data_IF_946407219806
#
_entry.id   IF_946407219806
#
_cell.length_a   1.000
_cell.length_b   1.000
_cell.length_c   1.000
_cell.angle_alpha   90.00
_cell.angle_beta   90.00
_cell.angle_gamma   90.00
#
_symmetry.space_group_name_H-M   'P 1'
#
loop_
_entity.id
_entity.type
_entity.pdbx_description
1 polymer ?
#
# COMPACT_ATOMS: atom_id res chain seq x y z
N UNK A 1 -26.86 -43.24 35.32
CA UNK A 1 -27.55 -41.75 36.15
C UNK A 1 -26.69 -41.16 36.86
N UNK A 2 -26.54 -39.97 36.27
CA UNK A 2 -26.96 -39.04 35.12
C UNK A 2 -25.13 -37.70 34.63
N UNK A 3 -24.99 -37.65 33.52
CA UNK A 3 -24.09 -36.80 33.41
C UNK A 3 -24.18 -35.29 33.10
N UNK A 4 -23.33 -34.38 34.20
CA UNK A 4 -23.85 -33.18 33.92
C UNK A 4 -23.50 -32.45 32.68
N UNK A 5 -24.59 -31.76 31.81
CA UNK A 5 -23.82 -30.90 30.67
C UNK A 5 -23.64 -29.29 31.16
N UNK A 6 -22.90 -28.76 30.82
CA UNK A 6 -22.69 -27.15 31.41
C UNK A 6 -23.45 -26.92 30.47
N UNK A 7 -24.32 -25.38 31.38
CA UNK A 7 -25.18 -25.13 30.23
C UNK A 7 -24.45 -23.72 29.62
N UNK A 8 -25.07 -23.58 28.42
CA UNK A 8 -24.69 -22.72 27.75
C UNK A 8 -25.23 -20.74 28.31
N UNK A 9 -24.43 -19.88 28.40
CA UNK A 9 -24.27 -18.57 28.78
C UNK A 9 -24.83 -18.04 27.56
N UNK A 10 -26.30 -17.55 27.85
CA UNK A 10 -26.37 -16.70 27.04
C UNK A 10 -26.41 -14.90 26.65
N UNK A 11 -26.17 -14.31 26.10
CA UNK A 11 -25.20 -12.74 26.52
C UNK A 11 -26.20 -11.62 27.15
N UNK A 12 -27.72 -12.80 27.33
CA UNK A 12 -28.23 -11.36 28.30
C UNK A 12 -27.91 -11.78 30.18
N UNK A 13 -26.98 -12.84 30.54
CA UNK A 13 -26.37 -12.34 31.36
C UNK A 13 -25.65 -11.76 32.12
N UNK A 14 -24.98 -10.72 31.07
CA UNK A 14 -23.41 -9.80 30.98
C UNK A 14 -24.27 -8.57 31.08
N UNK A 15 -25.26 -8.38 31.42
CA UNK A 15 -26.41 -6.93 31.25
C UNK A 15 -26.64 -6.52 32.17
N UNK A 16 -26.27 -7.10 33.46
CA UNK A 16 -26.98 -6.88 35.10
C UNK A 16 -26.01 -7.30 36.27
N UNK A 17 -24.91 -6.94 36.05
CA UNK A 17 -24.10 -5.87 37.34
C UNK A 17 -23.25 -5.40 36.96
N UNK A 18 -23.59 -4.15 38.28
CA UNK A 18 -22.12 -3.07 38.61
C UNK A 18 -22.70 -1.67 37.50
N UNK A 19 -22.74 -0.81 37.90
CA UNK A 19 -23.34 0.46 37.54
C UNK A 19 -21.74 1.00 36.49
N UNK A 20 -21.52 1.63 35.74
CA UNK A 20 -20.96 2.55 35.58
C UNK A 20 -21.48 2.96 33.92
N UNK A 21 -22.03 4.11 33.31
CA UNK A 21 -22.92 4.44 32.44
C UNK A 21 -21.78 4.52 31.42
N UNK A 22 -22.30 3.68 29.89
CA UNK A 22 -21.24 2.95 29.08
C UNK A 22 -21.73 4.24 28.40
N UNK A 23 -20.36 5.18 27.91
CA UNK A 23 -20.08 6.12 27.05
C UNK A 23 -20.45 5.60 25.11
N UNK A 24 -21.18 6.90 24.81
CA UNK A 24 -22.48 6.38 23.49
C UNK A 24 -21.43 6.35 22.41
N UNK A 25 -19.82 5.86 22.16
CA UNK A 25 -19.21 5.60 21.19
C UNK A 25 -18.60 4.12 21.38
N UNK A 26 -19.55 2.94 21.46
CA UNK A 26 -19.56 2.13 20.66
C UNK A 26 -19.17 1.86 18.97
N UNK A 27 -17.81 1.60 18.75
CA UNK A 27 -17.52 1.84 17.31
C UNK A 27 -18.64 0.78 16.57
N UNK A 28 -19.20 1.15 15.69
CA UNK A 28 -19.72 0.06 14.78
C UNK A 28 -19.14 -0.84 13.90
N UNK A 29 -17.86 -0.20 13.68
CA UNK A 29 -16.82 -0.87 12.77
C UNK A 29 -16.66 -1.51 13.74
N UNK A 30 -16.46 -1.76 15.39
CA UNK A 30 -15.86 -3.11 16.01
C UNK A 30 -16.78 -4.30 15.71
N UNK A 31 -18.54 -3.64 16.23
CA UNK A 31 -19.52 -4.51 15.92
C UNK A 31 -19.66 -5.17 14.44
N UNK A 32 -19.60 -4.53 13.71
CA UNK A 32 -19.53 -5.20 12.25
C UNK A 32 -17.98 -6.30 11.95
N UNK A 33 -16.94 -6.08 12.59
CA UNK A 33 -16.03 -7.03 12.93
C UNK A 33 -16.21 -7.81 13.59
N UNK A 34 -16.79 -8.30 14.54
CA UNK A 34 -17.34 -8.56 15.63
C UNK A 34 -18.30 -9.79 15.18
N UNK A 35 -19.40 -9.26 14.39
CA UNK A 35 -20.15 -9.70 13.71
C UNK A 35 -20.47 -10.66 12.94
N UNK A 36 -19.64 -10.27 11.64
CA UNK A 36 -18.51 -10.93 10.42
C UNK A 36 -17.81 -12.46 10.95
N UNK A 37 -16.71 -11.62 12.09
CA UNK A 37 -16.14 -12.90 12.45
C UNK A 37 -16.63 -13.64 13.71
N UNK A 38 -17.70 -13.01 14.14
CA UNK A 38 -18.74 -14.95 14.83
C UNK A 38 -19.32 -15.56 14.00
N UNK A 39 -19.79 -14.77 12.90
CA UNK A 39 -20.14 -16.12 11.48
C UNK A 39 -19.19 -16.67 10.26
N UNK A 40 -18.20 -16.11 10.61
CA UNK A 40 -16.71 -17.16 10.18
C UNK A 40 -16.45 -17.96 11.01
N UNK A 41 -16.33 -17.88 12.65
CA UNK A 41 -15.48 -18.83 13.07
C UNK A 41 -16.20 -20.09 13.23
N UNK A 42 -18.00 -20.01 13.46
CA UNK A 42 -18.58 -21.42 13.17
C UNK A 42 -18.77 -22.19 11.55
N UNK A 43 -18.33 -21.32 10.63
CA UNK A 43 -18.16 -22.01 9.33
C UNK A 43 -16.41 -22.36 9.33
N UNK A 44 -15.46 -21.43 9.39
CA UNK A 44 -14.19 -22.38 9.95
C UNK A 44 -14.31 -23.66 10.76
N UNK A 45 -14.92 -23.93 11.54
CA UNK A 45 -15.23 -25.04 12.31
C UNK A 45 -15.83 -25.58 11.79
N UNK A 46 -16.64 -26.05 10.48
CA UNK A 46 -17.00 -26.45 9.80
C UNK A 46 -16.39 -27.08 8.31
N UNK A 47 -15.48 -26.20 7.84
CA UNK A 47 -14.41 -26.34 6.52
C UNK A 47 -13.16 -26.42 6.44
N UNK A 48 -12.78 -26.24 7.82
CA UNK A 48 -11.49 -26.24 7.67
C UNK A 48 -10.35 -25.57 6.79
N UNK A 49 -10.69 -24.34 6.72
CA UNK A 49 -9.65 -23.83 6.14
C UNK A 49 -9.65 -22.36 6.31
N UNK A 50 -8.61 -21.54 7.02
CA UNK A 50 -8.54 -20.04 6.91
C UNK A 50 -8.60 -19.12 5.62
N UNK A 51 -9.61 -19.16 4.78
CA UNK A 51 -10.13 -18.61 3.58
C UNK A 51 -10.48 -17.42 4.00
N UNK A 52 -10.30 -16.36 3.68
CA UNK A 52 -10.27 -14.66 3.91
C UNK A 52 -11.95 -14.49 3.39
N UNK A 53 -12.75 -14.53 4.00
CA UNK A 53 -14.49 -14.23 3.25
C UNK A 53 -14.03 -13.14 3.10
N UNK A 54 -14.50 -13.11 1.71
CA UNK A 54 -14.80 -11.85 1.22
C UNK A 54 -16.09 -11.35 1.43
N UNK A 55 -16.71 -9.54 1.27
CA UNK A 55 -17.91 -9.22 1.72
C UNK A 55 -18.70 -9.42 0.41
N UNK A 56 -19.85 -9.59 -0.19
CA UNK A 56 -20.17 -9.80 -1.27
C UNK A 56 -21.15 -9.01 -1.82
N UNK A 57 -21.71 -8.87 -3.17
CA UNK A 57 -21.98 -7.50 -3.28
C UNK A 57 -23.40 -6.58 -2.75
N UNK A 58 -23.96 -7.92 -2.54
CA UNK A 58 -25.30 -7.45 -1.76
C UNK A 58 -25.03 -6.49 -0.62
N UNK A 59 -24.59 -6.94 0.61
CA UNK A 59 -24.01 -6.30 1.47
C UNK A 59 -23.11 -4.76 1.14
N UNK A 60 -22.01 -5.15 -0.01
CA UNK A 60 -21.21 -3.68 0.24
C UNK A 60 -22.67 -2.58 -0.35
N UNK A 61 -23.57 -3.26 -1.56
CA UNK A 61 -25.02 -2.34 -1.89
C UNK A 61 -25.71 -1.38 -0.69
N UNK A 62 -25.42 -2.59 0.18
CA UNK A 62 -25.98 -2.22 1.66
C UNK A 62 -25.36 -1.45 2.65
N UNK A 63 -24.21 -1.19 3.04
CA UNK A 63 -23.47 -0.92 4.15
C UNK A 63 -22.74 0.03 3.36
N UNK A 64 -22.20 0.39 1.72
CA UNK A 64 -21.42 1.39 1.44
C UNK A 64 -20.00 0.92 1.40
N UNK A 65 -19.10 1.99 1.40
CA UNK A 65 -17.70 2.05 1.23
C UNK A 65 -17.43 1.26 2.79
N UNK A 66 -17.55 1.09 3.42
CA UNK A 66 -17.29 0.42 4.91
C UNK A 66 -17.02 -1.20 4.09
N UNK A 67 -18.53 -1.64 3.48
CA UNK A 67 -17.99 -2.82 3.27
C UNK A 67 -17.18 -3.38 1.91
N UNK A 68 -17.06 -2.31 1.05
CA UNK A 68 -16.15 -2.36 0.30
C UNK A 68 -14.44 -2.71 0.32
N UNK A 69 -14.41 -1.97 1.19
CA UNK A 69 -12.76 -2.00 2.20
C UNK A 69 -12.47 -3.04 2.53
N UNK A 70 -13.23 -4.04 2.94
CA UNK A 70 -13.07 -4.82 3.36
C UNK A 70 -12.97 -6.27 2.46
N UNK A 71 -13.36 -6.12 1.18
CA UNK A 71 -13.86 -7.00 0.24
C UNK A 71 -12.64 -7.15 -1.03
N UNK A 72 -11.62 -7.87 -0.95
CA UNK A 72 -10.18 -7.78 -1.83
C UNK A 72 -10.38 -8.00 -2.61
N UNK A 73 -11.52 -8.72 -3.57
CA UNK A 73 -11.70 -8.84 -5.41
C UNK A 73 -12.52 -7.55 -5.64
N UNK A 74 -13.59 -7.34 -4.98
CA UNK A 74 -14.23 -5.74 -5.40
C UNK A 74 -13.80 -4.21 -5.62
N UNK A 75 -12.26 -4.57 -4.18
CA UNK A 75 -11.41 -3.44 -3.82
C UNK A 75 -10.56 -3.06 -5.35
N UNK A 76 -10.31 -3.87 -6.41
CA UNK A 76 -9.54 -4.33 -6.99
C UNK A 76 -10.50 -3.41 -8.05
N UNK A 77 -11.59 -3.31 -8.40
CA UNK A 77 -12.11 -2.61 -9.34
C UNK A 77 -12.44 -1.11 -8.98
N UNK A 78 -12.66 -0.88 -7.69
CA UNK A 78 -12.60 0.23 -6.76
C UNK A 78 -11.17 1.22 -7.08
N UNK A 79 -10.40 0.26 -6.51
CA UNK A 79 -9.06 0.99 -6.70
C UNK A 79 -8.48 1.35 -8.30
N UNK A 80 -9.23 0.62 -9.18
CA UNK A 80 -8.68 1.20 -10.04
C UNK A 80 -9.32 2.57 -10.73
N UNK A 81 -10.91 2.81 -10.18
CA UNK A 81 -11.60 4.00 -10.22
C UNK A 81 -10.63 5.38 -9.71
N UNK A 82 -9.78 4.86 -8.72
CA UNK A 82 -9.19 5.99 -8.26
C UNK A 82 -7.78 5.83 -8.40
N UNK A 83 -7.65 4.77 -9.64
CA UNK A 83 -6.24 5.18 -10.04
C UNK A 83 -6.55 6.23 -11.42
N UNK A 84 -7.77 6.54 -12.03
CA UNK A 84 -8.35 7.06 -12.99
C UNK A 84 -8.79 8.47 -12.68
N UNK A 85 -8.92 8.61 -11.22
CA UNK A 85 -9.28 9.47 -11.02
C UNK A 85 -7.83 10.18 -9.94
N UNK A 86 -6.55 9.76 -10.31
CA UNK A 86 -5.26 10.15 -9.87
C UNK A 86 -5.72 10.27 -7.97
N UNK A 87 -6.41 9.45 -7.10
CA UNK A 87 -6.58 9.41 -6.12
C UNK A 87 -6.38 8.50 -5.23
N UNK A 88 -5.77 7.21 -5.81
CA UNK A 88 -5.18 6.00 -5.44
C UNK A 88 -4.60 6.09 -4.09
N UNK A 89 -3.23 7.43 -3.67
CA UNK A 89 -3.10 7.37 -2.48
C UNK A 89 -3.37 7.52 -1.06
N UNK A 90 -5.45 7.96 -1.53
CA UNK A 90 -6.35 8.06 -0.29
C UNK A 90 -6.31 6.65 0.28
N UNK A 91 -6.39 5.13 -0.86
CA UNK A 91 -7.18 3.80 -0.40
C UNK A 91 -5.49 3.38 0.35
N UNK A 92 -4.36 3.19 -0.22
CA UNK A 92 -3.23 2.81 0.24
C UNK A 92 -2.92 3.20 1.35
N UNK A 93 -2.81 4.82 1.70
CA UNK A 93 -2.72 5.39 3.33
C UNK A 93 -3.92 4.77 4.37
N UNK A 94 -5.04 4.93 3.99
CA UNK A 94 -6.01 4.21 4.52
C UNK A 94 -5.97 2.79 5.30
N UNK A 95 -5.45 1.63 4.44
CA UNK A 95 -5.28 0.09 4.37
C UNK A 95 -3.89 0.71 5.07
N UNK A 96 -3.19 1.06 5.02
CA UNK A 96 -1.56 1.02 6.19
C UNK A 96 -1.91 1.69 7.36
N UNK A 97 -2.91 2.65 7.59
CA UNK A 97 -3.52 3.21 8.85
C UNK A 97 -4.42 1.98 9.73
N UNK A 98 -5.12 1.55 8.99
CA UNK A 98 -5.96 0.18 9.12
C UNK A 98 -4.85 -1.02 10.21
N UNK A 99 -3.79 -1.53 8.86
CA UNK A 99 -2.53 -2.25 9.68
C UNK A 99 -1.86 -2.18 10.53
N UNK A 100 -1.53 -0.27 10.26
CA UNK A 100 -1.11 0.54 11.81
C UNK A 100 -1.96 0.15 13.35
N UNK A 101 -3.11 0.14 13.15
CA UNK A 101 -3.91 -0.01 14.28
C UNK A 101 -3.94 -1.36 14.86
N UNK A 102 -3.64 -2.23 13.95
CA UNK A 102 -4.29 -4.12 14.48
C UNK A 102 -2.90 -4.35 14.10
N UNK A 103 -1.65 -3.48 14.12
CA UNK A 103 -0.40 -4.59 14.02
C UNK A 103 0.11 -4.92 15.72
N UNK A 104 0.89 -6.04 15.72
CA UNK A 104 1.18 -6.25 17.35
C UNK A 104 2.42 -6.02 17.02
N UNK A 105 3.11 -4.86 17.69
CA UNK A 105 4.61 -4.15 17.79
C UNK A 105 5.15 -4.82 18.94
N UNK A 106 6.17 -5.19 18.83
CA UNK A 106 6.85 -5.91 19.83
C UNK A 106 8.11 -5.11 20.68
N UNK A 107 8.03 -3.91 20.23
CA UNK A 107 8.24 -2.39 20.90
C UNK A 107 7.86 -1.19 20.60
N UNK A 108 7.88 0.05 21.47
CA UNK A 108 7.25 1.59 20.95
C UNK A 108 8.36 1.81 20.15
N UNK A 109 9.40 1.60 19.64
CA UNK A 109 10.72 1.73 19.14
C UNK A 109 10.47 1.59 17.72
N UNK A 110 9.87 -0.06 17.10
CA UNK A 110 9.17 -0.14 16.03
C UNK A 110 7.71 0.56 15.68
N UNK A 111 6.77 0.99 16.43
CA UNK A 111 5.39 1.07 16.40
C UNK A 111 6.25 2.94 16.15
N UNK A 112 6.79 3.60 16.49
CA UNK A 112 7.49 4.83 16.54
C UNK A 112 8.21 4.83 14.72
N UNK A 113 8.52 4.35 14.60
CA UNK A 113 9.23 3.48 13.64
C UNK A 113 8.44 3.75 12.13
N UNK A 114 7.82 2.55 12.55
CA UNK A 114 6.36 2.43 11.43
C UNK A 114 5.69 3.93 11.36
N UNK A 115 5.08 4.46 12.29
CA UNK A 115 4.39 5.77 12.21
C UNK A 115 5.08 6.99 11.42
N UNK A 116 6.68 7.19 11.91
CA UNK A 116 7.45 7.69 11.11
C UNK A 116 7.29 7.96 9.49
N UNK A 117 7.73 6.25 9.27
CA UNK A 117 7.42 5.56 7.59
C UNK A 117 6.09 6.18 6.90
N UNK A 118 5.09 6.06 7.43
CA UNK A 118 3.45 6.16 7.29
C UNK A 118 3.47 8.03 7.07
N UNK A 119 4.45 8.86 8.03
CA UNK A 119 3.84 10.24 7.97
C UNK A 119 5.27 10.42 6.69
N UNK A 120 6.17 9.69 6.69
CA UNK A 120 6.81 10.50 5.65
C UNK A 120 6.50 10.04 4.22
N UNK A 121 5.69 9.16 3.69
CA UNK A 121 5.24 8.28 3.08
C UNK A 121 4.49 9.35 2.31
N UNK A 122 2.77 9.72 3.41
CA UNK A 122 2.04 10.33 2.54
C UNK A 122 1.45 11.78 3.50
N UNK A 123 2.10 12.26 4.61
CA UNK A 123 2.39 13.69 5.16
C UNK A 123 2.71 14.41 4.89
N UNK A 124 4.58 14.09 4.68
CA UNK A 124 4.93 15.05 4.06
C UNK A 124 5.04 15.62 2.79
N UNK A 125 5.46 16.78 2.70
CA UNK A 125 4.95 17.89 1.60
C UNK A 125 5.74 17.36 0.22
N UNK A 126 5.47 17.37 -0.26
CA UNK A 126 5.89 16.93 -2.37
C UNK A 126 6.17 15.28 -1.98
N UNK A 127 6.04 14.56 -0.75
CA UNK A 127 5.63 13.02 -1.00
C UNK A 127 5.30 12.90 -2.49
N UNK A 128 5.66 11.38 -3.33
CA UNK A 128 4.78 11.04 -4.54
C UNK A 128 3.60 10.71 -3.59
N UNK A 129 2.84 10.57 -3.03
CA UNK A 129 1.91 9.56 -2.65
C UNK A 129 1.18 10.77 -1.21
N UNK A 130 1.68 12.10 -1.61
CA UNK A 130 0.94 13.02 -0.25
C UNK A 130 -0.32 13.21 -0.54
N UNK A 131 -1.06 12.54 0.62
CA UNK A 131 -2.90 13.14 0.54
C UNK A 131 -2.90 13.94 1.12
N UNK A 132 -4.69 14.51 0.19
CA UNK A 132 -5.15 15.82 0.48
C UNK A 132 -5.67 16.06 1.86
N UNK A 133 -4.95 16.57 2.70
CA UNK A 133 -5.37 16.25 4.20
C UNK A 133 -5.26 17.74 4.43
N UNK A 134 -6.32 18.53 5.31
CA UNK A 134 -6.55 19.87 6.22
C UNK A 134 -5.39 19.58 7.20
N UNK A 135 -4.99 21.61 7.00
CA UNK A 135 -3.53 21.47 7.47
C UNK A 135 -3.46 21.28 9.13
N UNK A 136 -4.87 21.49 9.47
CA UNK A 136 -5.04 21.06 11.08
C UNK A 136 -4.80 19.48 11.37
N UNK A 137 -5.26 18.77 10.65
CA UNK A 137 -5.18 17.14 10.52
C UNK A 137 -3.43 16.67 10.29
N UNK A 138 -2.82 17.15 9.91
CA UNK A 138 -1.45 17.24 9.53
C UNK A 138 -0.60 17.50 10.59
N UNK A 139 -1.02 18.95 11.08
CA UNK A 139 -0.12 19.63 12.31
C UNK A 139 -0.75 18.37 13.51
N UNK A 140 -1.58 18.06 13.51
CA UNK A 140 -1.89 17.22 14.59
C UNK A 140 -1.21 15.95 14.93
N UNK A 141 -0.81 15.08 13.26
CA UNK A 141 -0.14 13.99 13.30
C UNK A 141 1.22 14.18 13.84
N UNK A 142 1.68 15.61 12.89
CA UNK A 142 3.06 15.89 12.86
C UNK A 142 3.69 16.03 14.68
N UNK A 143 2.47 17.16 15.27
CA UNK A 143 2.71 17.31 16.83
C UNK A 143 3.15 15.87 17.75
N UNK A 144 2.23 14.84 17.62
CA UNK A 144 2.16 13.57 17.82
C UNK A 144 3.59 12.82 17.50
N UNK A 145 3.80 13.07 16.55
CA UNK A 145 5.07 11.74 16.60
C UNK A 145 6.67 12.51 17.12
N UNK A 146 6.78 14.18 16.69
CA UNK A 146 7.20 14.92 17.33
C UNK A 146 7.43 14.66 19.10
N UNK A 147 5.93 14.29 19.67
CA UNK A 147 6.27 13.78 20.81
C UNK A 147 6.02 12.39 21.24
N UNK A 148 6.70 11.51 20.36
CA UNK A 148 6.33 10.37 20.38
C UNK A 148 5.55 9.50 20.86
N UNK A 149 4.40 10.01 20.51
CA UNK A 149 2.99 9.83 21.21
C UNK A 149 1.80 9.50 19.66
N UNK A 150 2.68 8.31 19.17
CA UNK A 150 2.46 7.14 18.34
C UNK A 150 1.22 6.03 18.73
N UNK A 151 0.78 6.35 19.69
CA UNK A 151 -0.60 5.28 20.07
C UNK A 151 -1.86 5.53 18.87
N UNK A 152 -2.18 6.66 18.98
CA UNK A 152 -3.70 7.18 18.09
C UNK A 152 -3.09 8.47 17.24
N UNK A 153 -1.81 8.80 17.00
CA UNK A 153 -1.81 9.72 16.05
C UNK A 153 -2.53 9.85 14.97
N UNK A 154 -2.76 8.99 14.49
CA UNK A 154 -3.51 8.85 12.79
C UNK A 154 -5.24 8.52 13.21
N UNK A 155 -5.76 8.92 14.10
CA UNK A 155 -7.05 9.06 14.58
C UNK A 155 -8.08 9.78 13.78
N UNK A 156 -7.01 10.69 13.48
CA UNK A 156 -7.92 12.24 13.06
C UNK A 156 -7.98 12.46 11.34
N UNK A 157 -6.90 11.69 11.13
CA UNK A 157 -6.01 11.46 9.58
C UNK A 157 -7.08 10.37 8.91
N UNK A 158 -7.14 9.48 9.47
CA UNK A 158 -7.82 8.16 9.07
C UNK A 158 -9.36 8.42 9.03
N UNK A 159 -9.68 9.58 9.48
CA UNK A 159 -11.38 10.02 9.71
C UNK A 159 -11.37 10.77 8.30
N UNK A 160 -10.10 11.38 8.27
CA UNK A 160 -10.27 12.54 7.10
C UNK A 160 -10.31 12.05 5.52
N UNK A 161 -9.37 10.67 5.48
CA UNK A 161 -8.72 9.92 4.21
C UNK A 161 -10.28 9.03 4.20
N UNK A 162 -11.13 9.26 5.28
CA UNK A 162 -12.17 7.76 4.85
C UNK A 162 -13.09 8.69 4.39
N UNK A 163 -13.45 9.50 4.59
CA UNK A 163 -14.22 10.88 3.70
C UNK A 163 -13.60 11.10 2.42
N UNK A 164 -12.26 11.63 2.16
CA UNK A 164 -12.28 11.49 0.31
C UNK A 164 -12.73 10.49 -0.10
N UNK A 165 -12.14 8.97 0.14
CA UNK A 165 -12.68 8.17 -0.23
C UNK A 165 -14.44 7.58 -0.23
N UNK A 166 -15.33 8.24 0.55
CA UNK A 166 -16.25 8.11 0.78
C UNK A 166 -16.72 9.31 -0.37
N UNK A 167 -15.96 10.36 -0.20
CA UNK A 167 -16.66 11.04 -1.87
C UNK A 167 -16.48 10.29 -3.18
N UNK A 168 -15.13 9.73 -3.22
CA UNK A 168 -14.79 9.04 -4.34
C UNK A 168 -15.69 7.57 -4.80
N UNK A 169 -16.25 7.14 -3.61
CA UNK A 169 -16.87 6.09 -3.89
C UNK A 169 -18.46 6.64 -4.36
N UNK A 170 -18.99 7.54 -4.03
CA UNK A 170 -20.45 8.26 -5.18
C UNK A 170 -19.99 8.11 -6.12
N UNK A 171 -18.80 8.68 -6.35
CA UNK A 171 -18.67 8.60 -7.30
C UNK A 171 -18.33 7.22 -8.31
N UNK A 172 -17.61 6.47 -7.95
CA UNK A 172 -17.67 5.28 -8.44
C UNK A 172 -18.98 4.66 -8.35
N UNK A 173 -20.27 4.61 -8.13
CA UNK A 173 -21.41 3.70 -8.22
C UNK A 173 -21.99 4.03 -9.56
N UNK A 174 -21.47 5.16 -10.33
CA UNK A 174 -21.69 5.62 -11.39
C UNK A 174 -21.22 5.02 -12.51
N UNK A 175 -20.21 4.41 -12.35
CA UNK A 175 -19.50 4.34 -13.87
C UNK A 175 -19.41 2.96 -13.87
N UNK A 176 -19.18 2.67 -14.71
CA UNK A 176 -19.13 1.10 -16.00
C UNK A 176 -18.19 0.30 -15.30
N UNK A 177 -16.81 0.69 -14.34
CA UNK A 177 -16.16 -0.18 -13.68
C UNK A 177 -16.85 -0.64 -12.64
N UNK A 178 -17.67 0.15 -11.94
CA UNK A 178 -19.27 -0.50 -10.71
C UNK A 178 -19.81 -1.65 -11.19
N UNK A 179 -20.51 -1.40 -12.62
CA UNK A 179 -21.36 -2.37 -12.96
C UNK A 179 -20.56 -3.39 -13.57
N UNK A 180 -19.28 -3.25 -14.05
CA UNK A 180 -18.35 -4.50 -14.22
C UNK A 180 -17.88 -5.30 -12.77
N UNK A 181 -17.77 -4.69 -11.99
CA UNK A 181 -17.44 -5.84 -10.09
C UNK A 181 -18.54 -6.05 -10.62
N UNK A 182 -19.80 -5.49 -10.24
CA UNK A 182 -21.28 -6.13 -9.91
C UNK A 182 -21.57 -7.48 -10.68
N UNK A 183 -21.27 -7.29 -11.79
CA UNK A 183 -21.73 -8.39 -12.81
C UNK A 183 -20.58 -9.31 -12.91
N UNK A 184 -19.36 -9.12 -12.37
CA UNK A 184 -18.25 -9.99 -12.61
C UNK A 184 -17.95 -11.29 -11.17
N UNK A 185 -18.08 -9.81 -9.83
CA UNK A 185 -18.33 -10.87 -8.56
C UNK A 185 -19.44 -11.71 -8.32
N UNK A 186 -20.94 -11.29 -9.00
CA UNK A 186 -21.99 -11.52 -8.41
C UNK A 186 -22.33 -11.48 -6.96
N UNK A 187 -23.97 -11.34 -6.81
CA UNK A 187 -24.54 -10.75 -6.36
C UNK A 187 -24.66 -11.40 -4.63
N UNK A 188 -24.25 -12.60 -4.50
CA UNK A 188 -23.91 -13.27 -3.25
C UNK A 188 -22.45 -14.28 -2.72
N UNK A 189 -21.80 -13.94 -3.72
CA UNK A 189 -20.36 -14.57 -3.62
C UNK A 189 -19.53 -13.91 -2.98
N UNK A 190 -19.06 -14.87 -1.78
CA UNK A 190 -17.87 -14.43 -0.66
C UNK A 190 -16.84 -15.14 -1.07
N UNK A 191 -16.50 -16.15 -1.86
CA UNK A 191 -15.39 -16.71 -2.45
C UNK A 191 -15.15 -16.72 -3.68
N UNK A 192 -14.19 -16.10 -4.27
CA UNK A 192 -13.95 -15.96 -5.72
C UNK A 192 -13.01 -17.18 -6.37
N UNK A 193 -13.70 -17.53 -7.08
CA UNK A 193 -12.77 -18.35 -7.93
C UNK A 193 -11.60 -17.79 -8.59
N UNK A 194 -10.14 -18.48 -8.86
CA UNK A 194 -9.14 -17.76 -9.29
C UNK A 194 -9.78 -17.43 -10.69
N UNK A 195 -10.47 -17.87 -11.52
CA UNK A 195 -10.40 -17.26 -12.49
C UNK A 195 -11.28 -15.69 -12.51
N UNK A 196 -12.39 -15.38 -11.56
CA UNK A 196 -12.75 -13.71 -10.80
C UNK A 196 -11.53 -13.02 -10.25
N UNK A 197 -10.66 -13.82 -9.49
CA UNK A 197 -9.90 -12.97 -9.00
C UNK A 197 -8.60 -12.61 -10.41
N UNK A 198 -8.11 -13.15 -11.03
CA UNK A 198 -7.72 -12.88 -12.23
C UNK A 198 -7.98 -11.99 -13.04
N UNK A 199 -9.40 -11.57 -13.09
CA UNK A 199 -9.94 -10.70 -13.74
C UNK A 199 -10.28 -9.35 -13.35
N UNK A 200 -10.42 -9.67 -12.28
CA UNK A 200 -10.05 -8.60 -11.03
C UNK A 200 -8.68 -7.53 -11.04
N UNK A 201 -7.64 -8.53 -11.17
CA UNK A 201 -5.91 -7.99 -11.26
C UNK A 201 -5.83 -7.99 -12.91
N UNK A 202 -6.58 -7.92 -13.82
CA UNK A 202 -6.63 -8.04 -14.69
C UNK A 202 -6.69 -6.07 -15.55
N UNK A 203 -7.84 -5.95 -14.93
CA UNK A 203 -8.68 -4.42 -14.73
C UNK A 203 -7.33 -3.48 -13.97
N UNK A 204 -6.85 -3.96 -13.53
CA UNK A 204 -5.68 -2.99 -12.77
C UNK A 204 -4.14 -2.81 -13.75
N UNK A 205 -3.97 -4.40 -14.16
CA UNK A 205 -3.15 -4.46 -15.28
C UNK A 205 -3.07 -3.83 -16.75
N UNK A 206 -4.47 -3.46 -17.08
CA UNK A 206 -4.88 -3.13 -18.37
C UNK A 206 -4.48 -1.70 -17.98
N UNK A 207 -4.97 -1.01 -16.84
CA UNK A 207 -4.42 0.23 -16.70
C UNK A 207 -3.18 0.61 -16.31
N UNK A 208 -2.41 -0.22 -16.02
CA UNK A 208 -0.53 0.05 -16.13
C UNK A 208 -0.49 0.03 -17.58
N UNK A 209 -0.37 -1.07 -18.42
CA UNK A 209 0.09 -1.20 -19.42
C UNK A 209 -0.45 -0.01 -20.66
N UNK A 210 -1.49 0.39 -20.62
CA UNK A 210 -2.05 1.90 -20.82
C UNK A 210 -1.18 3.28 -20.58
N UNK A 211 -0.83 2.94 -19.06
CA UNK A 211 -0.25 4.19 -18.76
C UNK A 211 1.14 3.80 -19.56
N UNK A 212 2.06 2.85 -19.29
CA UNK A 212 3.45 2.58 -19.74
C UNK A 212 3.23 3.00 -21.48
N UNK A 213 2.38 2.44 -21.77
CA UNK A 213 2.24 2.66 -23.58
C UNK A 213 2.52 4.34 -23.54
N UNK A 214 1.87 4.91 -22.95
CA UNK A 214 1.16 6.83 -22.97
C UNK A 214 2.81 7.06 -22.62
N UNK A 215 3.27 6.35 -21.85
CA UNK A 215 5.30 7.54 -21.40
C UNK A 215 6.02 7.14 -22.00
N UNK A 216 5.94 5.39 -22.37
CA UNK A 216 7.45 4.92 -23.46
C UNK A 216 7.24 4.97 -24.60
N UNK A 217 6.01 5.06 -25.26
CA UNK A 217 5.34 4.70 -27.20
C UNK A 217 4.44 5.71 -27.69
N UNK A 218 5.33 5.93 -28.71
CA UNK A 218 4.81 7.03 -29.32
C UNK A 218 3.10 6.49 -30.14
N UNK A 219 2.39 7.24 -30.09
CA UNK A 219 0.68 6.52 -30.54
C UNK A 219 0.98 6.82 -32.28
N UNK A 220 1.43 7.52 -33.13
CA UNK A 220 1.33 6.93 -34.30
C UNK A 220 2.23 6.06 -34.83
N UNK A 221 3.75 5.60 -34.10
CA UNK A 221 4.28 4.96 -35.25
C UNK A 221 5.28 3.84 -33.68
N UNK A 222 4.46 3.39 -32.48
CA UNK A 222 5.12 2.72 -31.93
C UNK A 222 5.94 2.57 -31.68
N UNK A 223 7.12 3.55 -31.61
CA UNK A 223 8.25 3.54 -31.47
C UNK A 223 8.50 3.69 -30.12
N UNK A 224 9.78 3.61 -29.39
CA UNK A 224 9.77 3.97 -28.03
C UNK A 224 10.36 4.94 -27.84
N UNK A 225 9.44 6.16 -26.94
CA UNK A 225 10.00 7.41 -26.65
C UNK A 225 10.64 7.41 -25.19
N UNK A 226 12.12 7.58 -25.59
CA UNK A 226 12.74 7.49 -24.58
C UNK A 226 13.01 9.02 -23.48
N UNK A 227 12.83 9.80 -24.83
CA UNK A 227 13.79 11.47 -24.16
C UNK A 227 12.52 12.67 -24.11
N UNK A 228 11.13 12.24 -23.83
CA UNK A 228 10.61 13.28 -24.33
C UNK A 228 9.58 13.38 -22.54
N UNK A 229 9.08 12.25 -22.03
CA UNK A 229 8.33 12.35 -20.67
C UNK A 229 9.37 12.10 -19.50
N UNK A 230 8.67 13.50 -19.21
CA UNK A 230 9.33 13.83 -17.69
C UNK A 230 10.26 12.80 -16.63
N UNK A 231 11.05 12.69 -16.02
CA UNK A 231 11.74 11.20 -15.03
C UNK A 231 10.76 11.30 -13.72
N UNK A 232 10.00 12.77 -13.70
CA UNK A 232 8.84 12.27 -12.42
C UNK A 232 7.54 11.82 -12.86
N UNK A 233 7.14 11.48 -13.77
CA UNK A 233 6.09 11.16 -14.63
C UNK A 233 6.45 9.42 -14.51
N UNK A 234 7.77 9.11 -14.95
CA UNK A 234 8.57 7.96 -15.46
C UNK A 234 8.52 6.99 -13.77
N UNK A 235 9.21 7.87 -12.45
CA UNK A 235 9.34 7.33 -11.88
C UNK A 235 8.17 7.45 -10.81
N UNK A 236 6.59 7.91 -10.96
CA UNK A 236 5.53 7.99 -10.30
C UNK A 236 5.01 6.66 -10.70
N UNK A 237 5.17 6.38 -12.16
CA UNK A 237 4.58 5.02 -13.11
C UNK A 237 5.02 3.76 -12.24
N UNK A 238 6.78 4.01 -11.75
CA UNK A 238 6.94 2.72 -11.43
C UNK A 238 6.73 2.47 -9.84
N UNK A 239 6.66 3.48 -9.24
CA UNK A 239 6.17 3.39 -8.02
C UNK A 239 4.54 2.70 -7.57
N UNK A 240 3.86 3.14 -8.82
CA UNK A 240 2.47 3.09 -8.38
C UNK A 240 2.58 1.34 -9.11
N UNK A 241 3.19 0.82 -10.51
CA UNK A 241 3.43 -0.62 -10.91
C UNK A 241 3.70 -1.31 -9.33
N UNK A 242 5.00 -0.65 -8.34
CA UNK A 242 4.99 -1.38 -7.52
C UNK A 242 4.37 -1.78 -6.26
N UNK A 243 3.35 -1.11 -6.09
CA UNK A 243 2.27 -0.85 -4.93
C UNK A 243 1.23 -1.45 -5.67
N UNK A 244 0.93 -1.74 -6.72
CA UNK A 244 -0.30 -2.63 -7.57
C UNK A 244 0.07 -4.06 -7.11
N UNK A 245 1.24 -4.31 -7.67
CA UNK A 245 2.04 -5.70 -7.31
C UNK A 245 2.06 -6.78 -6.46
N UNK A 246 2.23 -5.87 -5.32
CA UNK A 246 2.14 -5.75 -3.80
C UNK A 246 0.67 -6.07 -3.39
N UNK A 247 -0.05 -5.42 -3.93
CA UNK A 247 -1.65 -5.22 -4.00
C UNK A 247 -2.11 -6.73 -4.10
N UNK A 248 -1.64 -6.84 -5.50
CA UNK A 248 -2.40 -8.23 -6.15
C UNK A 248 -2.06 -9.54 -4.88
N UNK A 249 -0.59 -9.62 -4.93
CA UNK A 249 -0.49 -9.96 -4.48
C UNK A 249 -0.23 -10.72 -2.97
N UNK A 250 -0.59 -9.42 -2.23
CA UNK A 250 -1.08 -9.65 -1.08
C UNK A 250 -2.40 -9.55 -0.01
N UNK A 251 -2.99 -8.62 -0.89
CA UNK A 251 -4.37 -8.49 -0.65
C UNK A 251 -5.10 -10.20 -1.55
N UNK A 252 -5.50 -9.49 -2.78
CA UNK A 252 -5.97 -10.69 -3.75
C UNK A 252 -5.54 -11.98 -3.76
N UNK A 253 -4.16 -12.24 -3.47
CA UNK A 253 -3.38 -13.39 -3.70
C UNK A 253 -2.74 -13.37 -5.34
N UNK A 254 -3.07 -12.99 -6.01
CA UNK A 254 -2.52 -13.14 -7.70
C UNK A 254 -1.04 -12.54 -7.69
N UNK A 255 -0.22 -13.20 -7.76
CA UNK A 255 1.05 -13.16 -8.33
C UNK A 255 0.88 -13.14 -10.06
N UNK A 256 2.10 -12.02 -10.31
CA UNK A 256 2.06 -11.83 -11.96
C UNK A 256 2.89 -11.32 -11.94
N UNK A 257 3.67 -11.50 -13.63
CA UNK A 257 5.20 -11.12 -14.34
C UNK A 257 4.67 -9.59 -14.88
N UNK A 258 5.06 -8.68 -14.85
CA UNK A 258 4.86 -7.32 -15.77
C UNK A 258 5.57 -7.50 -17.18
N UNK A 259 6.30 -8.19 -17.33
CA UNK A 259 7.22 -8.44 -18.72
C UNK A 259 7.26 -10.04 -18.63
N UNK A 260 5.91 -10.21 -19.78
CA UNK A 260 6.11 -11.31 -20.61
C UNK A 260 7.55 -11.77 -20.78
N UNK A 261 8.48 -11.99 -20.29
CA UNK A 261 10.11 -12.99 -21.54
C UNK A 261 9.24 -13.36 -22.90
N UNK A 262 10.00 -12.53 -23.44
CA UNK A 262 9.95 -12.09 -24.88
C UNK A 262 10.46 -13.78 -24.92
N UNK A 263 9.55 -14.97 -25.69
CA UNK A 263 10.28 -16.49 -25.57
C UNK A 263 11.87 -16.15 -26.50
N UNK A 264 12.08 -15.23 -27.19
CA UNK A 264 13.54 -14.51 -27.38
C UNK A 264 14.61 -13.51 -26.83
N UNK A 265 13.95 -13.60 -25.71
CA UNK A 265 14.88 -12.75 -24.89
C UNK A 265 15.56 -13.78 -24.26
N UNK A 266 16.61 -14.47 -24.68
CA UNK A 266 18.02 -15.36 -24.14
C UNK A 266 18.32 -15.19 -23.04
N UNK A 267 18.77 -16.38 -21.92
CA UNK A 267 19.00 -15.89 -20.60
C UNK A 267 20.07 -14.98 -20.42
N UNK A 268 19.64 -14.03 -19.77
CA UNK A 268 20.65 -12.98 -19.13
C UNK A 268 22.48 -13.57 -19.09
N UNK A 269 23.22 -13.26 -19.62
CA UNK A 269 24.68 -13.84 -18.84
C UNK A 269 24.72 -13.61 -17.60
N UNK A 270 25.03 -14.94 -16.89
CA UNK A 270 25.42 -15.28 -15.52
C UNK A 270 26.74 -14.67 -15.42
N UNK A 271 27.20 -13.92 -14.91
CA UNK A 271 28.59 -13.50 -14.59
C UNK A 271 29.25 -14.49 -13.36
N UNK A 272 29.64 -15.42 -14.17
CA UNK A 272 30.86 -16.70 -13.52
C UNK A 272 31.14 -15.68 -12.46
N UNK A 273 30.93 -16.09 -10.89
CA UNK A 273 32.02 -16.15 -9.72
C UNK A 273 32.99 -17.42 -9.68
N UNK A 274 34.25 -17.07 -9.53
CA UNK A 274 35.27 -18.08 -9.74
C UNK A 274 35.29 -19.05 -8.62
N UNK A 275 34.56 -20.02 -8.54
CA UNK A 275 35.23 -21.49 -7.58
C UNK A 275 36.53 -21.52 -7.22
N UNK A 276 36.25 -21.44 -5.55
CA UNK A 276 37.76 -21.93 -4.78
C UNK A 276 37.84 -23.59 -5.42
N UNK A 277 39.03 -23.83 -6.14
CA UNK A 277 39.35 -24.93 -5.82
C UNK A 277 41.08 -25.54 -5.55
N UNK A 278 40.74 -26.55 -4.36
CA UNK A 278 41.89 -26.80 -3.57
C UNK A 278 43.33 -27.51 -4.18
N UNK A 279 44.59 -26.88 -4.41
CA UNK A 279 45.49 -28.00 -4.08
C UNK A 279 46.62 -27.40 -3.29
N UNK A 280 46.70 -28.50 -2.55
CA UNK A 280 47.82 -28.86 -0.62
C UNK A 280 49.20 -29.17 -2.04
N UNK A 281 50.21 -28.14 -1.67
CA UNK A 281 51.50 -28.47 -1.28
C UNK A 281 52.21 -27.53 -0.81
N UNK A 282 52.60 -27.68 0.55
CA UNK A 282 54.16 -27.79 1.35
C UNK A 282 55.14 -26.27 1.64
N UNK A 283 55.74 -25.95 2.47
CA UNK A 283 56.21 -24.66 2.54
C UNK A 283 57.67 -24.43 2.51
N UNK A 284 58.03 -23.30 2.82
CA UNK A 284 59.19 -22.69 3.06
C UNK A 284 59.12 -21.10 3.67
N UNK A 285 59.64 -21.18 5.13
CA UNK A 285 60.10 -19.41 5.47
C UNK A 285 61.28 -19.58 5.38
N UNK A 286 62.10 -18.31 5.60
CA UNK A 286 61.27 -16.63 5.36
C UNK A 286 62.72 -15.55 5.09
N UNK A 287 62.57 -14.85 4.31
CA UNK A 287 63.55 -13.51 4.67
C UNK A 287 62.68 -12.24 4.29
N UNK A 288 62.45 -11.39 5.27
CA UNK A 288 63.36 -10.47 5.94
C UNK A 288 63.05 -9.01 5.09
N UNK A 289 62.42 -7.87 5.64
CA UNK A 289 62.72 -6.58 5.89
C UNK A 289 62.83 -5.54 4.28
N UNK A 290 62.24 -4.63 4.42
CA UNK A 290 62.56 -3.12 4.44
C UNK A 290 61.33 -1.88 4.47
N UNK A 291 61.08 -1.35 5.46
CA UNK A 291 60.76 -0.02 5.54
C UNK A 291 61.18 0.84 4.27
N UNK A 292 60.27 1.99 3.80
CA UNK A 292 60.21 3.72 4.20
C UNK A 292 58.78 3.85 3.45
N UNK A 293 58.01 4.65 4.15
CA UNK A 293 57.61 6.01 4.36
C UNK A 293 57.21 6.83 3.04
N UNK A 294 56.31 7.42 3.23
CA UNK A 294 56.48 9.02 3.00
C UNK A 294 55.77 9.50 1.56
N UNK A 295 54.45 9.99 1.61
CA UNK A 295 53.65 10.84 1.17
C UNK A 295 54.57 12.14 -0.03
N UNK A 296 54.32 13.14 -0.64
CA UNK A 296 52.91 13.89 -0.17
C UNK A 296 52.11 15.03 -1.72
N UNK A 297 50.86 15.35 -1.24
CA UNK A 297 50.33 16.46 -2.10
C UNK A 297 50.96 17.85 -2.16
N UNK A 298 51.16 18.44 -2.89
CA UNK A 298 49.73 19.27 -2.92
C UNK A 298 49.33 19.94 -4.18
N UNK A 299 49.03 21.26 -4.87
CA UNK A 299 48.05 22.07 -3.97
C UNK A 299 46.61 22.50 -5.01
N UNK A 300 46.35 23.41 -4.36
CA UNK A 300 44.74 24.00 -4.13
C UNK A 300 44.76 25.74 -5.81
N UNK A 301 44.09 26.31 -6.35
CA UNK A 301 43.75 27.51 -6.56
C UNK A 301 42.01 27.61 -6.74
N UNK A 302 42.19 29.02 -5.98
CA UNK A 302 40.82 29.61 -5.61
C UNK A 302 39.93 30.19 -6.79
N UNK A 303 38.66 30.47 -6.21
CA UNK A 303 37.69 31.15 -7.49
C UNK A 303 37.82 32.54 -7.71
N UNK A 304 37.17 33.53 -8.21
CA UNK A 304 36.56 34.53 -7.64
C UNK A 304 35.09 34.96 -8.23
N UNK A 305 34.63 35.66 -6.99
CA UNK A 305 32.72 36.08 -7.66
C UNK A 305 32.63 37.38 -8.61
N UNK A 306 31.65 37.76 -8.87
CA UNK A 306 31.08 39.31 -9.82
C UNK A 306 29.31 38.89 -9.32
N UNK A 307 28.86 39.89 -9.31
CA UNK A 307 27.75 40.66 -9.08
C UNK A 307 27.13 40.65 -10.33
N UNK A 308 25.73 40.45 -10.33
CA UNK A 308 24.69 41.40 -11.39
C UNK A 308 23.61 41.07 -10.99
N UNK A 309 23.07 41.83 -10.80
CA UNK A 309 21.07 42.36 -10.29
C UNK A 309 20.32 41.95 -11.86
N UNK A 310 19.45 41.52 -11.80
CA UNK A 310 18.38 41.82 -12.79
C UNK A 310 16.91 41.58 -12.18
N UNK A 311 15.90 42.14 -12.04
CA UNK A 311 14.65 42.29 -11.58
C UNK A 311 13.81 42.26 -12.98
N UNK A 312 13.39 41.21 -13.54
CA UNK A 312 11.91 41.86 -14.35
C UNK A 312 10.74 41.02 -14.13
N UNK A 313 10.34 42.05 -12.88
CA UNK A 313 8.25 41.19 -13.65
C UNK A 313 7.89 41.54 -14.62
N UNK A 314 6.93 41.42 -14.69
CA UNK A 314 6.04 41.70 -15.90
C UNK A 314 4.29 41.63 -15.19
N UNK A 315 3.87 42.80 -15.48
CA UNK A 315 2.59 43.06 -15.08
C UNK A 315 1.54 42.98 -15.40
N UNK A 316 0.55 42.44 -14.52
CA UNK A 316 -0.96 43.00 -15.16
C UNK A 316 -1.69 42.10 -16.09
N UNK A 317 -3.26 41.55 -15.76
CA UNK A 317 -4.66 42.09 -15.79
C UNK A 317 -4.77 41.52 -17.43
N UNK A 318 -5.97 40.81 -17.95
CA UNK A 318 -7.23 40.96 -17.47
C UNK A 318 -7.77 39.79 -17.15
#
# INVERSE_FOLDING_TARGET
>A
MGANRPRSSSISSIMTTNGANPNPNFDVHTLYRIKTSRSSKKLDHFFGEQIPHDICIKEIKKEGLKALLQSKVPLCYFLYHLLEEYSHENLFFFIELEQYETFQYVSRVQQLATAQHIFNTYLTRNSHFEVNLDDKVRRTVTDAIQRKDVETCFETAKRSVYSLLESSYMRFMMTDSYHQMVSTCGELTTHYPDETRFAAVNVLLGYIEREHAMIYTNPLTDAPVFMSVSQTTKRRHELIKSMLHEFCRTLVGVEFNYYRHDPNDGPLPLSSAPSSSSAEATPRSPQQIHQQQRSPSPPESKSPKQHGKSKFDFLKKK
#
